data_IF_328404555154
#
_entry.id   IF_328404555154
#
_cell.length_a   1.000
_cell.length_b   1.000
_cell.length_c   1.000
_cell.angle_alpha   90.00
_cell.angle_beta   90.00
_cell.angle_gamma   90.00
#
_symmetry.space_group_name_H-M   'P 1'
#
loop_
_entity.id
_entity.type
_entity.pdbx_description
1 polymer ?
#
# COMPACT_ATOMS: atom_id res chain seq x y z
N UNK A 1 34.85 8.07 -7.45
CA UNK A 1 34.70 7.94 -6.21
C UNK A 1 33.17 8.62 -6.12
N UNK A 2 32.06 8.67 -5.83
CA UNK A 2 31.98 6.71 -5.48
C UNK A 2 30.58 6.22 -5.72
N UNK A 3 30.39 5.57 -7.19
CA UNK A 3 29.17 5.07 -6.78
C UNK A 3 28.27 4.29 -5.99
N UNK A 4 29.11 4.40 -4.90
CA UNK A 4 28.65 4.08 -3.11
C UNK A 4 27.49 5.12 -3.11
N UNK A 5 27.77 6.09 -3.32
CA UNK A 5 27.08 7.66 -3.01
C UNK A 5 25.10 7.12 -3.50
N UNK A 6 25.29 7.36 -4.76
CA UNK A 6 24.35 7.38 -5.21
C UNK A 6 23.52 5.93 -5.27
N UNK A 7 24.13 4.90 -4.72
CA UNK A 7 23.65 3.20 -4.01
C UNK A 7 22.70 3.61 -2.67
N UNK A 8 23.37 4.63 -1.85
CA UNK A 8 23.09 5.21 -0.76
C UNK A 8 21.64 5.84 -0.64
N UNK A 9 21.23 6.40 -2.36
CA UNK A 9 19.83 7.49 -2.27
C UNK A 9 18.90 6.75 -2.31
N UNK A 10 18.57 5.19 -1.74
CA UNK A 10 17.56 4.46 -1.79
C UNK A 10 17.52 3.63 -0.27
N UNK A 11 18.57 4.05 0.65
CA UNK A 11 18.27 3.83 2.08
C UNK A 11 17.31 4.40 2.79
N UNK A 12 15.86 4.39 2.51
CA UNK A 12 14.92 4.03 3.37
C UNK A 12 13.72 3.87 2.76
N UNK A 13 13.89 4.09 1.04
CA UNK A 13 12.36 4.13 0.48
C UNK A 13 12.09 2.11 -0.04
N UNK A 14 10.83 2.43 0.51
CA UNK A 14 10.40 0.73 0.67
C UNK A 14 9.05 0.95 -0.44
N UNK A 15 8.29 2.25 -1.18
CA UNK A 15 7.90 1.99 -2.20
C UNK A 15 7.39 3.14 -2.79
N UNK A 16 6.12 3.52 -3.64
CA UNK A 16 5.58 4.46 -3.82
C UNK A 16 3.72 4.16 -4.29
N UNK A 17 3.11 4.83 -4.57
CA UNK A 17 1.90 5.37 -5.27
C UNK A 17 1.68 6.51 -5.66
N UNK A 18 1.59 7.13 -6.94
CA UNK A 18 1.91 8.30 -7.34
C UNK A 18 3.23 9.23 -6.71
N UNK A 19 2.44 10.29 -6.46
CA UNK A 19 3.58 11.30 -5.55
C UNK A 19 3.76 10.91 -4.10
N UNK A 20 3.39 9.40 -3.79
CA UNK A 20 3.33 9.08 -2.18
C UNK A 20 4.20 8.34 -2.71
N UNK A 21 5.57 8.63 -1.31
CA UNK A 21 6.68 7.41 -0.96
C UNK A 21 6.68 7.21 0.08
N UNK A 22 6.64 6.04 -0.02
CA UNK A 22 6.50 5.07 1.73
C UNK A 22 8.19 5.01 2.33
N UNK A 23 8.11 5.54 2.91
CA UNK A 23 9.54 6.05 3.59
C UNK A 23 10.06 5.22 4.75
N UNK A 24 11.22 4.26 5.39
CA UNK A 24 10.89 3.66 6.17
C UNK A 24 12.38 4.22 7.48
N UNK A 25 12.30 4.94 8.31
CA UNK A 25 12.82 4.96 9.69
C UNK A 25 14.53 4.23 9.32
N UNK A 26 15.69 4.80 9.03
CA UNK A 26 17.16 3.51 8.74
C UNK A 26 17.75 3.78 10.19
N UNK A 27 17.02 4.32 11.82
CA UNK A 27 17.52 4.01 12.97
C UNK A 27 16.09 2.95 13.54
N UNK A 28 15.34 2.86 13.02
CA UNK A 28 14.15 2.20 13.70
C UNK A 28 13.12 0.95 12.18
N UNK A 29 13.47 -0.18 11.86
CA UNK A 29 13.51 -1.17 11.39
C UNK A 29 11.79 -1.35 11.81
N UNK A 30 11.00 -0.19 11.39
CA UNK A 30 9.62 -0.25 11.49
C UNK A 30 8.44 -0.61 10.05
N UNK A 31 8.50 -1.23 9.76
CA UNK A 31 7.97 -2.16 8.16
C UNK A 31 6.46 -1.47 8.28
N UNK A 32 5.46 -1.31 6.91
CA UNK A 32 4.32 -1.74 7.04
C UNK A 32 4.13 -2.23 8.44
N UNK A 33 2.92 -1.66 9.12
CA UNK A 33 3.16 -3.22 10.30
C UNK A 33 2.59 -4.35 10.31
N UNK A 34 1.37 -4.52 9.27
CA UNK A 34 1.25 -5.29 8.42
C UNK A 34 0.67 -5.57 6.60
N UNK A 35 1.30 -5.83 5.97
CA UNK A 35 0.45 -6.13 4.51
C UNK A 35 0.08 -7.34 3.80
N UNK A 36 -1.10 -6.76 3.80
CA UNK A 36 -1.85 -8.35 3.31
C UNK A 36 -2.07 -8.16 1.48
N UNK A 37 -1.88 -8.68 0.39
CA UNK A 37 -1.64 -9.04 -1.10
C UNK A 37 -2.86 -9.92 -0.54
N UNK A 38 -4.28 -10.13 -1.38
CA UNK A 38 -4.95 -11.11 -1.85
C UNK A 38 -5.29 -10.86 -3.27
N UNK A 39 -4.87 -12.16 -3.87
CA UNK A 39 -5.12 -12.82 -5.43
C UNK A 39 -6.08 -13.97 -5.04
N UNK A 40 -6.92 -14.29 -5.74
CA UNK A 40 -7.57 -14.81 -5.80
C UNK A 40 -8.21 -15.30 -7.34
N UNK A 41 -8.53 -16.69 -7.95
CA UNK A 41 -8.94 -17.07 -9.00
C UNK A 41 -10.60 -17.57 -8.46
N UNK A 42 -11.47 -16.91 -9.65
CA UNK A 42 -12.74 -18.19 -9.68
C UNK A 42 -12.65 -19.51 -10.25
N UNK A 43 -13.22 -20.18 -9.30
CA UNK A 43 -13.80 -21.81 -10.05
C UNK A 43 -14.67 -21.65 -10.18
N UNK A 44 -15.40 -22.57 -10.96
CA UNK A 44 -16.96 -23.15 -11.09
C UNK A 44 -16.89 -24.88 -10.83
N UNK A 45 -17.92 -25.12 -9.86
CA UNK A 45 -18.00 -26.31 -9.64
C UNK A 45 -19.36 -26.78 -10.25
N UNK A 46 -18.69 -28.14 -10.67
CA UNK A 46 -19.62 -28.85 -11.94
C UNK A 46 -19.81 -30.27 -10.99
N UNK A 47 -20.87 -30.40 -10.35
CA UNK A 47 -21.32 -31.63 -9.84
C UNK A 47 -21.49 -32.62 -10.51
N UNK A 48 -20.76 -33.93 -10.42
CA UNK A 48 -20.96 -34.73 -10.93
C UNK A 48 -21.89 -36.06 -9.51
N UNK A 49 -22.83 -36.86 -10.27
CA UNK A 49 -23.92 -37.77 -9.23
C UNK A 49 -23.12 -38.75 -9.46
N UNK A 50 -22.75 -39.03 -8.08
CA UNK A 50 -21.66 -40.21 -7.56
C UNK A 50 -20.17 -39.89 -7.38
N UNK A 51 -19.59 -38.61 -7.85
CA UNK A 51 -18.40 -38.65 -8.66
C UNK A 51 -18.09 -37.21 -7.29
N UNK A 52 -16.28 -36.93 -7.16
CA UNK A 52 -16.21 -36.11 -6.86
C UNK A 52 -16.67 -34.84 -8.13
N UNK A 53 -16.94 -33.44 -7.43
CA UNK A 53 -17.52 -32.29 -8.56
C UNK A 53 -15.95 -31.99 -8.86
N UNK A 54 -15.98 -31.31 -10.35
CA UNK A 54 -14.53 -30.75 -11.30
C UNK A 54 -15.02 -29.58 -10.75
N UNK A 55 -13.84 -28.71 -10.68
CA UNK A 55 -13.73 -27.68 -10.67
C UNK A 55 -12.80 -27.26 -12.25
N UNK A 56 -13.70 -26.09 -12.86
CA UNK A 56 -12.94 -24.98 -13.93
C UNK A 56 -12.63 -24.12 -13.28
N UNK A 57 -12.03 -23.46 -14.30
CA UNK A 57 -10.78 -22.07 -14.27
C UNK A 57 -11.82 -21.42 -14.80
N UNK A 58 -12.43 -20.30 -14.48
CA UNK A 58 -13.13 -19.23 -14.94
C UNK A 58 -12.57 -17.74 -15.38
N UNK A 59 -11.62 -17.33 -14.45
CA UNK A 59 -11.34 -15.87 -14.63
C UNK A 59 -10.53 -15.77 -13.30
N UNK A 60 -9.31 -14.75 -13.30
CA UNK A 60 -8.91 -14.08 -12.25
C UNK A 60 -9.83 -13.17 -11.59
N UNK A 61 -9.40 -12.82 -10.59
CA UNK A 61 -10.17 -11.55 -9.51
C UNK A 61 -9.06 -10.87 -9.70
N UNK A 62 -9.38 -9.45 -9.81
CA UNK A 62 -9.02 -8.35 -9.12
C UNK A 62 -8.38 -8.41 -7.61
N UNK A 63 -6.93 -8.55 -7.90
CA UNK A 63 -6.35 -8.02 -6.57
C UNK A 63 -6.71 -7.12 -5.67
N UNK A 64 -6.27 -7.72 -4.60
CA UNK A 64 -6.94 -6.19 -3.28
C UNK A 64 -5.99 -6.47 -2.12
N UNK A 65 -5.34 -5.47 -2.07
CA UNK A 65 -4.27 -5.19 -0.93
C UNK A 65 -4.00 -4.30 0.12
N UNK A 66 -4.03 -4.19 1.35
CA UNK A 66 -4.39 -3.76 2.36
C UNK A 66 -3.08 -3.83 2.79
N UNK A 67 -2.83 -2.24 3.27
CA UNK A 67 -1.60 -1.78 3.53
C UNK A 67 -1.87 -0.77 5.27
N UNK A 68 -1.36 -0.84 6.43
CA UNK A 68 -1.39 -0.17 7.12
C UNK A 68 0.06 0.79 7.23
N UNK A 69 -0.28 2.10 7.49
CA UNK A 69 0.71 3.06 7.37
C UNK A 69 0.58 4.10 8.54
N UNK A 70 1.69 4.37 9.25
CA UNK A 70 1.58 5.36 10.09
C UNK A 70 2.34 6.84 9.73
N UNK A 71 1.50 7.65 9.61
CA UNK A 71 1.64 9.28 9.44
C UNK A 71 1.84 9.97 10.73
N UNK A 72 3.72 10.45 10.98
CA UNK A 72 3.94 10.83 12.02
C UNK A 72 4.60 12.44 11.90
N UNK A 73 4.31 13.05 12.56
CA UNK A 73 5.26 14.45 12.26
C UNK A 73 6.82 14.66 13.12
N UNK A 74 7.18 13.50 13.43
CA UNK A 74 8.12 13.41 13.96
C UNK A 74 8.82 12.57 13.31
N UNK A 75 8.57 12.19 11.61
CA UNK A 75 8.87 11.56 10.44
C UNK A 75 8.95 12.91 9.92
N UNK A 76 9.40 13.93 9.85
CA UNK A 76 9.29 15.15 8.82
C UNK A 76 8.14 15.66 8.43
N UNK A 77 7.05 14.64 8.53
CA UNK A 77 6.28 14.81 7.44
C UNK A 77 4.87 15.86 8.20
N UNK A 78 4.12 16.58 7.58
CA UNK A 78 2.96 17.14 8.22
C UNK A 78 1.53 15.82 7.63
N UNK A 79 1.27 15.07 8.52
CA UNK A 79 0.36 13.99 8.99
C UNK A 79 -1.20 14.67 8.14
N UNK A 80 -1.67 16.08 8.45
CA UNK A 80 -3.00 16.42 7.68
C UNK A 80 -2.98 16.64 6.42
N UNK A 81 -1.93 17.41 5.93
CA UNK A 81 -1.71 17.14 4.45
C UNK A 81 -1.72 15.58 3.57
N UNK A 82 -0.76 15.32 4.41
CA UNK A 82 0.05 13.83 3.89
C UNK A 82 -1.47 13.01 3.60
N UNK A 83 -2.54 12.62 4.60
CA UNK A 83 -4.00 12.42 5.02
C UNK A 83 -4.93 12.87 3.61
N UNK A 84 -4.40 14.66 3.47
CA UNK A 84 -5.79 14.66 1.99
C UNK A 84 -5.21 14.23 1.00
N UNK A 85 -3.59 14.09 1.05
CA UNK A 85 -3.27 13.80 -0.55
C UNK A 85 -3.87 12.02 -0.77
N UNK A 86 -4.16 10.94 0.98
CA UNK A 86 -4.64 9.95 0.03
C UNK A 86 -6.10 10.11 -0.25
N UNK A 87 -6.49 10.88 0.60
CA UNK A 87 -8.60 11.03 0.30
C UNK A 87 -8.55 11.69 -1.03
N UNK A 88 -7.72 12.57 -1.38
CA UNK A 88 -7.61 13.44 -3.10
C UNK A 88 -7.18 11.99 -4.15
N UNK A 89 -6.51 11.54 -4.04
CA UNK A 89 -6.24 10.10 -4.77
C UNK A 89 -7.40 9.12 -4.85
N UNK A 90 -7.99 8.69 -3.55
CA UNK A 90 -9.11 8.19 -3.58
C UNK A 90 -10.47 8.52 -4.30
N UNK A 91 -10.75 9.83 -3.83
CA UNK A 91 -11.85 10.38 -4.54
C UNK A 91 -12.13 10.97 -5.74
N UNK A 92 -10.78 11.69 -6.43
CA UNK A 92 -10.56 11.53 -7.73
C UNK A 92 -10.42 10.25 -8.71
N UNK A 93 -10.23 8.63 -7.91
CA UNK A 93 -9.84 7.74 -8.30
C UNK A 93 -8.61 7.63 -9.30
N UNK A 94 -7.95 8.31 -9.05
CA UNK A 94 -6.01 8.19 -9.22
C UNK A 94 -6.15 6.99 -9.84
N UNK A 95 -5.09 6.19 -10.77
CA UNK A 95 -4.83 5.30 -10.85
C UNK A 95 -3.16 5.40 -10.99
N UNK A 96 -2.87 4.42 -10.22
CA UNK A 96 -1.00 4.49 -10.28
C UNK A 96 -0.52 2.81 -10.18
N UNK A 97 0.85 3.35 -10.43
CA UNK A 97 1.71 2.13 -9.55
C UNK A 97 2.04 1.90 -8.75
N UNK A 98 1.20 0.47 -7.75
CA UNK A 98 1.74 0.25 -6.01
C UNK A 98 3.00 -0.09 -6.42
N UNK A 99 4.21 0.36 -6.12
CA UNK A 99 5.44 -0.59 -5.37
C UNK A 99 5.74 -0.88 -3.79
N UNK A 100 5.90 -2.11 -3.97
CA UNK A 100 6.27 -2.44 -2.11
C UNK A 100 7.89 -2.67 -2.66
N UNK A 101 8.41 -2.27 -1.85
CA UNK A 101 10.18 -2.78 -1.64
C UNK A 101 10.84 -1.39 -2.40
N UNK A 102 12.31 -1.50 -2.44
CA UNK A 102 13.34 -0.70 -3.54
C UNK A 102 12.84 -0.53 -4.41
N UNK A 103 12.29 -0.05 -5.41
CA UNK A 103 11.67 0.21 -6.76
C UNK A 103 13.19 -0.26 -7.56
N UNK A 104 14.27 -0.78 -7.18
CA UNK A 104 15.44 -0.62 -8.11
C UNK A 104 15.02 -2.29 -8.78
N UNK A 105 14.22 -2.95 -8.48
CA UNK A 105 14.28 -4.49 -9.06
C UNK A 105 12.27 -4.20 -8.97
N UNK A 106 11.97 -4.75 -10.65
CA UNK A 106 11.14 -4.69 -11.20
C UNK A 106 9.95 -5.70 -10.44
N UNK A 107 10.38 -6.64 -10.36
CA UNK A 107 9.85 -7.56 -9.14
C UNK A 107 8.91 -7.05 -7.79
N UNK A 108 8.73 -5.74 -7.60
CA UNK A 108 8.99 -4.86 -6.53
C UNK A 108 7.24 -4.26 -7.01
N UNK A 109 7.16 -4.38 -8.11
CA UNK A 109 6.12 -3.02 -8.89
C UNK A 109 4.65 -4.46 -9.07
N UNK A 110 3.51 -3.84 -8.38
CA UNK A 110 2.75 -4.93 -8.21
C UNK A 110 1.60 -4.81 -9.35
N UNK A 111 1.79 -3.36 -10.14
CA UNK A 111 0.88 -3.00 -11.54
C UNK A 111 -0.14 -1.68 -11.18
N UNK A 112 -0.59 -1.65 -11.58
CA UNK A 112 -1.85 -0.26 -11.55
C UNK A 112 -2.52 -0.41 -10.53
N UNK A 113 -3.11 0.08 -9.52
CA UNK A 113 -4.17 -0.09 -8.58
C UNK A 113 -4.90 1.33 -7.89
N UNK A 114 -5.92 1.41 -7.52
CA UNK A 114 -6.83 2.88 -6.89
C UNK A 114 -6.81 2.31 -5.69
N UNK A 115 -6.97 3.28 -4.96
CA UNK A 115 -7.27 3.10 -3.64
C UNK A 115 -9.15 3.55 -3.58
N UNK A 116 -9.62 2.32 -2.83
CA UNK A 116 -10.80 2.15 -2.43
C UNK A 116 -11.52 2.50 -1.22
N UNK A 117 -10.46 2.55 -0.26
CA UNK A 117 -10.92 2.74 1.26
C UNK A 117 -9.92 3.03 1.87
N UNK A 118 -10.59 3.77 2.30
CA UNK A 118 -9.37 4.66 3.70
C UNK A 118 -9.85 4.80 5.06
N UNK A 119 -8.91 4.26 5.95
CA UNK A 119 -9.78 3.94 7.48
C UNK A 119 -8.66 4.70 8.17
N UNK A 120 -9.32 5.47 9.45
CA UNK A 120 -7.87 6.76 10.02
C UNK A 120 -8.12 6.65 11.55
N UNK A 121 -7.31 6.52 12.31
CA UNK A 121 -7.41 6.71 13.63
C UNK A 121 -6.39 7.73 14.21
N UNK A 122 -6.91 9.01 15.15
CA UNK A 122 -6.32 9.72 15.28
C UNK A 122 -5.69 8.98 16.72
N UNK A 123 -3.98 9.15 17.27
CA UNK A 123 -3.42 8.77 18.46
C UNK A 123 -3.35 9.69 19.37
N UNK A 124 -2.21 11.04 18.51
CA UNK A 124 -1.65 11.66 19.25
C UNK A 124 -2.29 13.45 19.19
N UNK A 125 -2.04 13.68 19.95
CA UNK A 125 -2.73 15.60 19.71
C UNK A 125 -1.74 15.91 20.51
N UNK A 126 -0.56 17.25 19.72
CA UNK A 126 0.30 18.07 20.30
C UNK A 126 -0.89 19.02 21.52
N UNK A 127 0.24 19.28 22.10
CA UNK A 127 -0.23 20.45 23.32
C UNK A 127 -0.81 21.57 22.28
N UNK A 128 -0.58 21.58 21.09
CA UNK A 128 -1.41 23.00 20.61
C UNK A 128 -2.80 22.32 19.59
N UNK A 129 -2.81 21.17 20.26
CA UNK A 129 -4.37 20.86 19.48
C UNK A 129 -4.14 20.17 17.72
N UNK A 130 -2.66 20.22 17.52
CA UNK A 130 -2.83 19.42 15.92
C UNK A 130 -2.83 17.97 16.37
N UNK A 131 -3.12 17.30 15.23
CA UNK A 131 -2.86 15.85 15.68
C UNK A 131 -1.62 15.50 15.17
N UNK A 132 -0.47 15.13 16.00
CA UNK A 132 0.90 14.52 15.26
C UNK A 132 0.89 13.40 15.12
N UNK A 133 0.10 12.30 15.08
CA UNK A 133 0.32 10.69 15.24
C UNK A 133 -1.33 10.11 14.36
N UNK A 134 -1.28 10.09 13.25
CA UNK A 134 -2.42 9.04 12.79
C UNK A 134 -2.07 8.08 12.19
N UNK A 135 -2.58 6.98 12.08
CA UNK A 135 -2.15 5.70 11.95
C UNK A 135 -3.84 5.23 10.60
N UNK A 136 -3.08 5.29 9.70
CA UNK A 136 -4.23 5.00 8.14
C UNK A 136 -4.09 3.75 7.67
N UNK A 137 -5.31 2.73 7.71
CA UNK A 137 -5.19 1.48 6.65
C UNK A 137 -6.11 1.81 5.49
N UNK A 138 -4.92 1.58 4.49
CA UNK A 138 -5.32 2.03 3.18
C UNK A 138 -5.69 0.56 2.54
N UNK A 139 -6.81 0.34 1.63
CA UNK A 139 -6.96 -0.30 0.82
C UNK A 139 -6.92 -0.03 -0.61
N UNK A 140 -6.27 -0.67 -1.51
CA UNK A 140 -6.11 -0.84 -2.69
C UNK A 140 -6.33 -1.84 -3.55
N UNK A 141 -7.10 -1.51 -4.87
CA UNK A 141 -7.48 -2.71 -5.63
C UNK A 141 -6.83 -2.33 -6.93
N UNK A 142 -6.41 -3.90 -7.75
CA UNK A 142 -6.08 -3.87 -8.94
C UNK A 142 -7.24 -3.12 -9.99
N UNK A 143 -6.31 -1.56 -10.74
CA UNK A 143 -7.24 -1.51 -12.03
C UNK A 143 -6.68 -2.12 -13.28
N UNK A 144 -7.48 -2.88 -14.12
CA UNK A 144 -7.93 -3.55 -15.22
C UNK A 144 -8.48 -2.86 -16.48
#
# INVERSE_FOLDING_TARGET
>A
MSALIDKLKNIGTLGGFGDIVFTVNPFKTMTFEDAEHNSSVEYAEHRIIGEKPKLEYQNPNSDEININITLASFLGINPKEQLKKFEEYMYDGDIYDLILGNGLMESNVLGEFVITSLSRTYKEVSFWGDVTNIKLSVKFKEYH
#
